data_IF_093845159378
#
_entry.id   IF_093845159378
#
_cell.length_a   1.000
_cell.length_b   1.000
_cell.length_c   1.000
_cell.angle_alpha   90.00
_cell.angle_beta   90.00
_cell.angle_gamma   90.00
#
_symmetry.space_group_name_H-M   'P 1'
#
loop_
_entity.id
_entity.type
_entity.pdbx_description
1 polymer ?
#
# COMPACT_ATOMS: atom_id res chain seq x y z
N UNK A 1 -5.94 -3.84 34.27
CA UNK A 1 -5.59 -4.28 32.98
C UNK A 1 -4.46 -5.49 33.35
N UNK A 2 -4.67 -6.44 33.08
CA UNK A 2 -3.18 -7.09 32.85
C UNK A 2 -2.71 -7.27 32.01
N UNK A 3 -0.96 -7.20 31.98
CA UNK A 3 -0.11 -7.10 30.47
C UNK A 3 -0.45 -8.70 30.29
N UNK A 4 0.04 -9.02 28.81
CA UNK A 4 0.02 -10.45 28.59
C UNK A 4 0.95 -10.02 27.73
N UNK A 5 2.64 -10.29 28.64
CA UNK A 5 3.39 -9.98 27.44
C UNK A 5 3.80 -11.15 26.56
N UNK A 6 4.15 -11.72 25.54
CA UNK A 6 4.03 -12.62 24.37
C UNK A 6 2.92 -12.86 23.63
N UNK A 7 1.76 -12.10 23.63
CA UNK A 7 0.95 -11.59 22.73
C UNK A 7 0.96 -11.37 21.45
N UNK A 8 0.56 -12.72 20.56
CA UNK A 8 0.86 -11.79 18.68
C UNK A 8 0.04 -11.51 18.47
N UNK A 9 0.08 -10.48 17.48
CA UNK A 9 -1.02 -9.63 17.29
C UNK A 9 -0.99 -9.62 15.33
N UNK A 10 -1.96 -9.87 14.68
CA UNK A 10 -2.29 -10.61 13.10
C UNK A 10 -2.95 -8.75 12.91
N UNK A 11 -2.60 -8.32 11.89
CA UNK A 11 -3.27 -7.44 11.06
C UNK A 11 -3.80 -7.55 9.82
N UNK A 12 -5.06 -7.99 9.67
CA UNK A 12 -5.30 -8.20 8.36
C UNK A 12 -6.08 -6.85 7.64
N UNK A 13 -5.39 -6.18 6.43
CA UNK A 13 -5.34 -5.05 5.63
C UNK A 13 -6.42 -5.10 4.82
N UNK A 14 -6.87 -6.35 4.60
CA UNK A 14 -7.67 -6.88 3.60
C UNK A 14 -9.29 -6.08 3.99
N UNK A 15 -9.73 -6.85 5.60
CA UNK A 15 -10.44 -6.99 6.37
C UNK A 15 -10.53 -5.77 6.70
N UNK A 16 -9.88 -5.09 7.17
CA UNK A 16 -9.61 -3.59 8.18
C UNK A 16 -9.54 -4.36 9.36
N UNK A 17 -9.04 -5.59 10.12
CA UNK A 17 -9.42 -6.10 11.67
C UNK A 17 -7.44 -6.47 11.98
N UNK A 18 -7.48 -5.97 13.23
CA UNK A 18 -6.68 -6.96 14.38
C UNK A 18 -7.21 -7.68 15.09
N UNK A 19 -6.24 -8.92 14.77
CA UNK A 19 -6.89 -9.94 15.81
C UNK A 19 -5.32 -10.09 16.68
N UNK A 20 -5.67 -10.26 18.35
CA UNK A 20 -5.10 -10.31 19.90
C UNK A 20 -5.21 -11.17 20.27
N UNK A 21 -4.87 -12.12 19.98
CA UNK A 21 -5.57 -14.10 20.65
C UNK A 21 -6.76 -13.84 20.15
N UNK A 22 -7.92 -14.64 21.28
CA UNK A 22 -9.62 -14.53 20.98
C UNK A 22 -10.21 -13.32 20.61
N UNK A 23 -9.37 -12.18 20.51
CA UNK A 23 -10.19 -10.89 20.23
C UNK A 23 -10.24 -9.87 18.89
N UNK A 24 -10.93 -9.33 18.05
CA UNK A 24 -10.63 -8.84 17.34
C UNK A 24 -11.36 -7.52 17.21
N UNK A 25 -10.50 -6.42 16.26
CA UNK A 25 -10.81 -4.87 17.06
C UNK A 25 -10.88 -4.26 15.42
N UNK A 26 -11.64 -3.95 14.62
CA UNK A 26 -11.98 -3.38 13.79
C UNK A 26 -10.94 -1.84 13.73
N UNK A 27 -10.53 -1.64 12.45
CA UNK A 27 -10.09 -0.33 12.38
C UNK A 27 -10.46 0.33 10.79
N UNK A 28 -10.03 1.56 10.37
CA UNK A 28 -10.39 2.11 9.57
C UNK A 28 -9.02 2.57 9.22
N UNK A 29 -9.17 2.84 7.69
CA UNK A 29 -8.10 3.60 7.04
C UNK A 29 -7.90 3.93 5.99
N UNK A 30 -7.66 5.18 4.71
CA UNK A 30 -7.55 5.53 3.80
C UNK A 30 -7.61 4.59 2.63
N UNK A 31 -8.63 4.67 1.69
CA UNK A 31 -8.36 3.94 0.77
C UNK A 31 -7.73 3.75 0.01
N UNK A 32 -6.64 5.02 -0.39
CA UNK A 32 -5.33 4.97 -1.24
C UNK A 32 -4.01 4.41 -0.24
N UNK A 33 -3.80 4.63 0.74
CA UNK A 33 -3.06 3.83 1.85
C UNK A 33 -3.54 2.54 1.82
N UNK A 34 -5.07 2.27 1.86
CA UNK A 34 -4.86 0.53 1.76
C UNK A 34 -4.11 -0.30 0.48
N UNK A 35 -4.73 0.65 -0.37
CA UNK A 35 -4.78 0.03 -1.69
C UNK A 35 -3.08 -0.18 -2.44
N UNK A 36 -2.10 0.91 -2.02
CA UNK A 36 -0.82 1.04 -1.89
C UNK A 36 -0.02 -0.48 -0.80
N UNK A 37 -0.56 -0.65 0.31
CA UNK A 37 0.28 -1.28 1.39
C UNK A 37 -0.40 -2.85 0.70
N UNK A 38 -1.73 -3.19 0.11
CA UNK A 38 -1.91 -3.95 -0.49
C UNK A 38 -1.58 -4.72 -1.53
N UNK A 39 -0.84 -3.83 -2.52
CA UNK A 39 -0.03 -3.62 -3.67
C UNK A 39 1.48 -3.46 -3.74
N UNK A 40 1.83 -3.39 -2.44
CA UNK A 40 2.98 -3.10 -2.23
C UNK A 40 3.84 -2.13 -3.02
N UNK A 41 2.21 -0.92 -2.81
CA UNK A 41 2.98 0.26 -3.66
C UNK A 41 3.53 1.49 -3.01
N UNK A 42 4.72 1.82 -2.93
CA UNK A 42 5.74 3.32 -3.41
C UNK A 42 5.53 4.65 -4.11
N UNK A 43 6.14 5.13 -3.22
CA UNK A 43 6.38 6.39 -4.20
C UNK A 43 6.69 6.39 -5.95
N UNK A 44 7.51 5.10 -6.06
CA UNK A 44 8.06 4.99 -7.46
C UNK A 44 7.34 3.88 -7.79
N UNK A 45 6.69 2.99 -7.30
CA UNK A 45 5.65 2.37 -7.62
C UNK A 45 4.58 2.76 -8.35
N UNK A 46 4.23 4.16 -7.60
CA UNK A 46 2.68 4.74 -8.26
C UNK A 46 3.49 5.55 -9.42
N UNK A 47 4.67 5.93 -9.32
CA UNK A 47 4.99 6.69 -10.61
C UNK A 47 5.23 5.36 -11.72
N UNK A 48 5.46 4.45 -11.72
CA UNK A 48 5.81 2.95 -12.63
C UNK A 48 4.55 2.81 -13.21
N UNK A 49 3.21 3.05 -12.52
CA UNK A 49 2.06 2.64 -13.38
C UNK A 49 1.75 3.59 -14.20
N UNK A 50 2.50 5.13 -14.54
CA UNK A 50 2.25 4.92 -15.82
C UNK A 50 3.43 5.14 -16.46
N UNK A 51 4.27 4.09 -16.84
CA UNK A 51 5.54 3.90 -17.58
C UNK A 51 4.98 4.09 -18.79
N UNK A 52 3.81 3.40 -19.50
CA UNK A 52 2.87 3.88 -20.55
C UNK A 52 2.63 5.25 -21.14
N UNK A 53 2.08 5.96 -20.13
CA UNK A 53 2.06 7.37 -20.42
C UNK A 53 3.23 7.96 -20.75
N UNK A 54 4.47 7.69 -19.46
CA UNK A 54 5.86 8.70 -19.96
C UNK A 54 6.57 7.94 -21.14
N UNK A 55 6.49 6.66 -21.61
CA UNK A 55 6.81 6.02 -23.11
C UNK A 55 6.19 7.03 -24.09
N UNK A 56 5.03 6.92 -24.11
CA UNK A 56 4.20 7.84 -24.79
C UNK A 56 4.48 9.16 -25.43
N UNK A 57 5.13 10.12 -23.82
CA UNK A 57 5.38 10.82 -24.12
C UNK A 57 6.68 11.07 -24.42
N UNK A 58 7.75 10.38 -23.90
CA UNK A 58 9.01 10.40 -24.40
C UNK A 58 9.09 10.20 -25.62
N UNK A 59 8.42 9.23 -26.40
CA UNK A 59 8.26 9.27 -27.82
C UNK A 59 8.07 10.52 -28.90
N UNK A 60 7.34 11.26 -28.12
CA UNK A 60 6.95 12.98 -28.63
C UNK A 60 7.85 13.25 -28.65
N UNK A 61 9.13 13.43 -27.81
CA UNK A 61 10.19 14.40 -27.80
C UNK A 61 10.80 14.62 -29.17
N UNK A 62 10.95 15.96 -29.29
CA UNK A 62 11.97 16.03 -30.64
C UNK A 62 13.43 15.45 -30.20
N UNK A 63 14.14 15.18 -31.63
CA UNK A 63 15.46 13.75 -31.53
C UNK A 63 16.46 14.68 -30.67
N UNK A 64 16.44 16.27 -30.68
CA UNK A 64 17.51 16.97 -30.26
C UNK A 64 17.44 16.91 -28.36
N UNK A 65 16.77 16.57 -27.61
CA UNK A 65 16.02 16.35 -26.64
C UNK A 65 16.58 14.59 -25.84
N UNK A 66 17.34 14.00 -26.76
CA UNK A 66 17.82 12.51 -26.75
C UNK A 66 19.16 12.49 -26.40
#
# INVERSE_FOLDING_TARGET
MQANPGITFEVDLEAEVVKAGDKSYSFKIDAFRRHCMLNGLDSIGLTLQHEGAISAYENKLPAFMN
#
